data_IF_481312424011
#
_entry.id   IF_481312424011
#
_cell.length_a   1.000
_cell.length_b   1.000
_cell.length_c   1.000
_cell.angle_alpha   90.00
_cell.angle_beta   90.00
_cell.angle_gamma   90.00
#
_symmetry.space_group_name_H-M   'P 1'
#
loop_
_entity.id
_entity.type
_entity.pdbx_description
1 polymer ?
#
# COMPACT_ATOMS: atom_id res chain seq x y z
N UNK A 1 7.49 -15.00 -34.88
CA UNK A 1 8.40 -13.73 -34.23
C UNK A 1 8.11 -12.92 -33.94
N UNK A 2 8.11 -11.96 -32.73
CA UNK A 2 7.59 -10.79 -33.17
C UNK A 2 8.36 -9.33 -33.51
N UNK A 3 8.05 -8.54 -33.72
CA UNK A 3 8.36 -7.78 -34.88
C UNK A 3 8.79 -6.51 -34.11
N UNK A 4 8.42 -5.88 -32.80
CA UNK A 4 8.69 -5.03 -31.99
C UNK A 4 9.15 -5.55 -30.78
N UNK A 5 10.20 -5.45 -30.26
CA UNK A 5 10.87 -5.64 -28.53
C UNK A 5 10.50 -4.45 -28.05
N UNK A 6 9.64 -4.49 -27.19
CA UNK A 6 8.96 -4.40 -25.96
C UNK A 6 9.91 -3.48 -25.06
N UNK A 7 11.03 -4.47 -24.83
CA UNK A 7 11.85 -3.92 -23.44
C UNK A 7 12.95 -2.49 -23.95
N UNK A 8 13.06 -2.45 -25.64
CA UNK A 8 14.01 -1.45 -25.81
C UNK A 8 12.78 -0.18 -26.29
N UNK A 9 12.02 -0.04 -25.48
CA UNK A 9 11.07 1.45 -25.54
C UNK A 9 11.24 1.77 -24.09
N UNK A 10 11.00 2.89 -24.05
CA UNK A 10 11.22 3.87 -22.85
C UNK A 10 10.03 4.90 -22.66
N UNK A 11 9.37 5.24 -21.47
CA UNK A 11 8.19 6.19 -21.84
C UNK A 11 9.00 7.01 -20.50
N UNK A 12 8.81 8.48 -20.91
CA UNK A 12 9.29 9.87 -20.27
C UNK A 12 8.25 10.23 -19.62
N UNK A 13 8.33 10.83 -18.41
CA UNK A 13 6.82 11.66 -17.64
C UNK A 13 7.43 12.24 -16.50
N UNK A 14 6.51 12.37 -15.90
CA UNK A 14 6.76 13.11 -14.30
C UNK A 14 7.80 12.37 -13.52
N UNK A 15 8.66 13.16 -13.22
CA UNK A 15 10.16 12.41 -12.46
C UNK A 15 11.21 12.12 -13.14
N UNK A 16 10.74 11.26 -14.04
CA UNK A 16 11.74 10.48 -14.85
C UNK A 16 11.36 9.54 -16.32
N UNK A 17 11.85 8.64 -16.16
CA UNK A 17 11.32 7.74 -16.98
C UNK A 17 11.61 6.20 -16.76
N UNK A 18 11.27 5.08 -17.46
CA UNK A 18 10.47 3.92 -17.42
C UNK A 18 10.96 2.97 -18.37
N UNK A 19 11.67 2.06 -18.40
CA UNK A 19 12.19 1.25 -19.68
C UNK A 19 10.96 -0.47 -19.47
N UNK A 20 9.97 -0.13 -20.29
CA UNK A 20 9.35 -1.59 -20.61
C UNK A 20 9.88 -2.82 -20.45
N UNK A 21 8.52 -3.80 -19.35
CA UNK A 21 9.26 -5.21 -19.35
C UNK A 21 8.31 -6.46 -20.01
N UNK A 22 7.08 -5.40 -20.31
CA UNK A 22 6.58 -6.20 -21.48
C UNK A 22 6.70 -7.07 -22.44
N UNK A 23 5.89 -7.95 -22.96
CA UNK A 23 6.30 -8.93 -23.97
C UNK A 23 6.32 -8.17 -25.35
N UNK A 24 7.22 -8.61 -26.09
CA UNK A 24 7.49 -8.31 -27.83
C UNK A 24 6.24 -8.67 -28.31
N UNK A 25 5.34 -7.32 -29.24
CA UNK A 25 4.15 -7.74 -29.94
C UNK A 25 5.19 -7.89 -31.46
N UNK A 26 3.82 -7.79 -32.34
CA UNK A 26 3.47 -7.74 -33.85
C UNK A 26 2.84 -6.46 -34.48
N UNK A 27 3.88 -6.03 -34.73
CA UNK A 27 2.89 -5.00 -36.00
C UNK A 27 1.45 -5.28 -36.37
N UNK A 28 0.67 -4.54 -36.30
CA UNK A 28 -0.69 -4.85 -36.63
C UNK A 28 -0.77 -4.09 -38.26
N UNK A 29 -0.17 -3.51 -38.57
CA UNK A 29 -0.41 -2.82 -39.53
C UNK A 29 0.95 -1.79 -40.23
N UNK A 30 1.19 -1.55 -41.45
CA UNK A 30 2.85 -0.46 -41.53
C UNK A 30 2.80 0.62 -40.60
N UNK A 31 1.78 0.75 -40.25
CA UNK A 31 1.90 2.44 -39.14
C UNK A 31 1.53 1.78 -37.92
N UNK A 32 1.32 0.81 -37.68
CA UNK A 32 0.62 0.93 -35.80
C UNK A 32 0.94 -0.36 -35.64
N UNK A 33 1.47 -0.52 -33.79
CA UNK A 33 1.28 -1.42 -33.06
C UNK A 33 0.60 -1.00 -31.74
N UNK A 34 0.31 -2.16 -31.00
CA UNK A 34 0.08 -2.13 -29.72
C UNK A 34 0.37 -2.85 -28.62
N UNK A 35 0.63 -2.36 -27.90
CA UNK A 35 1.28 -2.94 -26.28
C UNK A 35 0.49 -3.03 -25.32
N UNK A 36 -0.01 -4.05 -24.90
CA UNK A 36 -1.06 -4.76 -23.44
C UNK A 36 0.12 -4.71 -22.52
N UNK A 37 0.39 -3.90 -21.54
CA UNK A 37 1.46 -3.19 -20.62
C UNK A 37 1.36 -5.02 -19.47
N UNK A 38 2.22 -5.11 -19.35
CA UNK A 38 1.90 -6.08 -17.85
C UNK A 38 1.93 -5.42 -16.57
N UNK A 39 1.20 -5.83 -15.14
CA UNK A 39 1.11 -5.29 -14.00
C UNK A 39 2.47 -3.86 -13.94
N UNK A 40 3.44 -4.22 -13.56
CA UNK A 40 4.59 -3.70 -13.50
C UNK A 40 4.43 -2.38 -14.07
N UNK A 41 4.76 -2.56 -15.68
CA UNK A 41 4.58 -1.50 -16.52
C UNK A 41 3.42 -0.39 -16.34
N UNK A 42 2.34 -1.40 -16.09
CA UNK A 42 0.93 -0.46 -15.86
C UNK A 42 1.59 0.56 -14.70
N UNK A 43 1.81 0.13 -13.45
CA UNK A 43 1.91 0.68 -12.21
C UNK A 43 3.27 1.68 -12.47
N UNK A 44 3.69 1.45 -12.98
CA UNK A 44 4.98 2.67 -13.38
C UNK A 44 4.66 3.36 -14.62
N UNK A 45 3.77 3.03 -15.62
CA UNK A 45 3.43 4.10 -16.89
C UNK A 45 2.39 5.23 -15.62
N UNK A 46 1.73 4.17 -14.79
CA UNK A 46 0.30 5.20 -14.52
C UNK A 46 1.08 6.67 -13.85
N UNK A 47 2.21 6.45 -13.35
CA UNK A 47 2.63 7.64 -12.23
C UNK A 47 3.73 8.60 -12.98
N UNK A 48 4.29 7.94 -14.24
CA UNK A 48 5.10 8.64 -15.57
C UNK A 48 3.73 9.84 -15.99
N UNK A 49 2.89 8.99 -16.17
CA UNK A 49 1.97 9.32 -17.09
C UNK A 49 0.87 9.86 -16.51
N UNK A 50 0.87 11.00 -15.28
CA UNK A 50 -0.40 10.68 -14.11
C UNK A 50 -1.15 12.12 -14.50
N UNK A 51 -1.70 12.40 -15.81
CA UNK A 51 -1.97 13.81 -16.22
C UNK A 51 -2.51 13.34 -17.36
N UNK A 52 -3.93 13.31 -17.95
CA UNK A 52 -4.72 13.63 -19.12
C UNK A 52 -3.86 14.45 -19.83
N UNK A 53 -3.58 14.44 -21.24
CA UNK A 53 -3.08 15.51 -22.17
C UNK A 53 -1.41 14.97 -22.45
N UNK A 54 -0.36 15.82 -22.95
CA UNK A 54 0.30 15.56 -23.15
C UNK A 54 1.66 15.72 -22.72
N UNK A 55 1.07 16.17 -21.33
CA UNK A 55 2.48 16.45 -20.38
C UNK A 55 2.34 16.41 -18.70
N UNK A 56 2.90 16.01 -18.08
CA UNK A 56 2.56 15.59 -16.77
C UNK A 56 2.46 16.59 -15.69
N UNK A 57 2.04 16.23 -14.67
CA UNK A 57 1.64 17.35 -13.62
C UNK A 57 3.00 18.51 -13.32
N UNK A 58 3.68 18.15 -13.50
CA UNK A 58 5.67 18.39 -13.28
C UNK A 58 6.00 19.06 -14.39
N UNK A 59 4.70 19.23 -15.50
CA UNK A 59 4.76 20.00 -16.89
C UNK A 59 5.57 19.50 -17.58
N UNK A 60 6.31 18.18 -17.24
CA UNK A 60 7.59 17.31 -18.13
C UNK A 60 6.65 16.58 -19.86
N UNK A 61 6.75 16.93 -20.44
CA UNK A 61 6.16 16.36 -21.75
C UNK A 61 6.28 14.73 -22.24
N UNK A 62 5.21 14.50 -22.16
CA UNK A 62 5.72 12.45 -22.66
C UNK A 62 6.27 12.33 -24.06
N UNK A 63 6.97 11.26 -23.65
CA UNK A 63 7.77 10.97 -24.88
C UNK A 63 7.76 9.38 -24.42
N UNK A 64 7.74 8.50 -26.01
CA UNK A 64 8.03 7.10 -25.74
C UNK A 64 9.35 7.21 -26.85
N UNK A 65 10.54 7.03 -26.31
CA UNK A 65 11.71 6.40 -27.03
C UNK A 65 11.82 5.37 -26.88
N UNK A 66 12.08 4.73 -28.39
CA UNK A 66 12.73 3.71 -29.25
C UNK A 66 14.52 3.18 -29.22
N UNK A 67 14.97 2.34 -28.30
CA UNK A 67 16.77 2.12 -28.60
C UNK A 67 16.77 1.48 -29.99
N UNK A 68 18.05 1.69 -30.37
CA UNK A 68 17.95 0.79 -31.41
C UNK A 68 17.64 -0.68 -31.34
N UNK A 69 17.83 -1.67 -32.48
CA UNK A 69 16.87 -2.63 -32.69
C UNK A 69 15.61 -2.99 -32.03
N UNK A 70 14.90 -1.66 -31.61
CA UNK A 70 13.45 -2.04 -31.07
C UNK A 70 12.14 -2.69 -32.26
N UNK A 71 12.81 -2.48 -33.58
CA UNK A 71 11.98 -2.95 -34.40
C UNK A 71 12.60 -4.79 -35.08
N UNK A 72 12.44 -5.84 -35.07
CA UNK A 72 13.10 -6.77 -35.54
C UNK A 72 13.72 -7.38 -36.76
N UNK A 73 12.84 -6.96 -37.84
CA UNK A 73 12.93 -7.17 -39.33
C UNK A 73 13.33 -5.90 -39.97
N UNK A 74 14.14 -4.82 -39.17
CA UNK A 74 14.94 -3.82 -40.06
C UNK A 74 15.88 -4.42 -40.29
N UNK A 75 17.26 -4.15 -41.11
CA UNK A 75 18.53 -4.57 -41.42
C UNK A 75 19.18 -3.98 -40.66
N UNK A 76 20.22 -5.08 -40.39
CA UNK A 76 21.06 -4.20 -39.08
C UNK A 76 22.03 -3.08 -40.06
N UNK A 77 22.27 -2.88 -40.87
CA UNK A 77 23.22 -1.64 -41.17
C UNK A 77 21.90 -0.58 -41.39
N UNK A 78 20.77 -0.49 -40.49
CA UNK A 78 19.56 0.82 -40.63
C UNK A 78 20.15 1.23 -38.71
N UNK A 79 20.38 2.21 -38.80
CA UNK A 79 19.79 3.16 -37.53
C UNK A 79 18.88 3.00 -37.14
N UNK A 80 17.77 2.44 -36.38
CA UNK A 80 16.02 2.75 -36.27
C UNK A 80 15.80 3.16 -34.66
N UNK A 81 17.09 3.65 -34.35
CA UNK A 81 16.68 4.46 -32.76
C UNK A 81 15.43 5.56 -32.90
N UNK A 82 14.89 5.76 -32.01
CA UNK A 82 13.95 6.95 -32.39
C UNK A 82 13.84 7.37 -30.74
N UNK A 83 14.41 8.15 -30.38
CA UNK A 83 14.44 8.26 -28.61
C UNK A 83 14.12 9.94 -28.50
N UNK A 84 13.51 10.87 -29.53
CA UNK A 84 12.68 11.60 -29.20
C UNK A 84 11.93 12.50 -30.10
N UNK A 85 11.47 13.46 -29.68
CA UNK A 85 10.03 13.90 -30.98
C UNK A 85 8.55 13.02 -30.77
N UNK A 86 9.07 11.67 -29.82
CA UNK A 86 7.49 10.52 -29.71
C UNK A 86 6.28 10.93 -28.81
N UNK A 87 5.69 12.22 -28.77
CA UNK A 87 4.85 12.72 -27.76
C UNK A 87 3.92 11.58 -27.88
N UNK A 88 3.04 11.48 -26.49
CA UNK A 88 2.32 10.64 -25.79
C UNK A 88 1.24 11.44 -25.64
N UNK A 89 0.00 10.78 -25.82
CA UNK A 89 -1.59 11.57 -25.64
C UNK A 89 -2.06 10.87 -24.43
N UNK A 90 -2.34 11.03 -23.36
CA UNK A 90 -2.98 10.72 -22.15
C UNK A 90 -4.34 11.01 -22.22
N UNK A 91 -5.09 9.51 -21.56
CA UNK A 91 -6.25 9.89 -21.67
C UNK A 91 -7.07 9.08 -20.21
N UNK A 92 -8.07 9.39 -19.50
CA UNK A 92 -8.77 8.24 -18.87
C UNK A 92 -7.70 8.15 -17.47
N UNK A 93 -7.30 9.01 -16.96
CA UNK A 93 -6.08 8.90 -16.14
C UNK A 93 -7.05 8.56 -14.52
N UNK A 94 -6.70 7.66 -13.96
CA UNK A 94 -7.81 7.16 -12.95
C UNK A 94 -7.59 8.13 -11.64
N UNK A 95 -8.48 8.87 -10.92
CA UNK A 95 -8.21 9.58 -9.28
C UNK A 95 -8.05 8.32 -8.56
N UNK A 96 -7.04 8.43 -7.81
CA UNK A 96 -6.49 7.09 -6.95
C UNK A 96 -8.07 7.46 -5.64
N UNK A 97 -7.83 6.35 -4.91
CA UNK A 97 -9.08 6.40 -4.22
C UNK A 97 -9.16 4.87 -2.94
N UNK A 98 -8.79 5.20 -1.41
CA UNK A 98 -9.22 4.39 -0.49
C UNK A 98 -10.81 3.51 -0.45
N UNK A 99 -10.24 2.53 -0.51
CA UNK A 99 -12.08 1.89 -0.17
C UNK A 99 -12.13 0.95 1.33
N UNK A 100 -11.27 0.48 1.66
CA UNK A 100 -11.16 0.01 3.19
C UNK A 100 -10.07 -0.24 3.69
N UNK A 101 -9.69 -0.07 4.82
CA UNK A 101 -8.34 -0.50 5.29
C UNK A 101 -8.67 -1.95 6.55
N UNK A 102 -7.48 -3.05 6.73
CA UNK A 102 -7.35 -3.83 7.50
C UNK A 102 -6.14 -3.14 8.89
N UNK A 103 -6.22 -3.72 10.14
CA UNK A 103 -5.09 -3.45 11.03
C UNK A 103 -5.39 -5.12 12.07
N UNK A 104 -3.68 -5.09 11.96
CA UNK A 104 -3.83 -6.48 12.78
C UNK A 104 -2.55 -5.56 14.10
N UNK A 105 -3.44 -5.83 15.40
CA UNK A 105 -2.85 -4.88 16.31
C UNK A 105 -1.55 -5.78 16.81
N UNK A 106 -1.55 -7.12 16.62
CA UNK A 106 0.17 -8.16 16.80
C UNK A 106 1.02 -7.52 16.09
N UNK A 107 0.98 -7.42 14.94
CA UNK A 107 2.29 -7.11 14.00
C UNK A 107 2.10 -5.47 14.07
N UNK A 108 0.91 -4.56 13.91
CA UNK A 108 1.28 -3.31 13.90
C UNK A 108 1.06 -2.96 12.36
N UNK A 109 0.85 -4.28 11.43
CA UNK A 109 0.54 -3.80 9.89
C UNK A 109 -0.97 -3.28 9.49
N UNK A 110 -0.83 -2.18 8.81
CA UNK A 110 -2.15 -1.52 8.71
C UNK A 110 -1.95 -1.90 6.96
N UNK A 111 -2.93 -2.53 6.59
CA UNK A 111 -3.15 -2.86 5.38
C UNK A 111 -4.09 -1.85 4.37
N UNK A 112 -3.88 -1.31 3.11
CA UNK A 112 -5.18 -0.52 2.90
C UNK A 112 -5.57 -0.98 1.43
N UNK A 113 -6.85 -0.70 1.14
CA UNK A 113 -7.31 -1.37 -0.13
C UNK A 113 -7.84 -0.06 -0.88
N UNK A 114 -7.48 0.17 -2.01
CA UNK A 114 -7.85 1.50 -3.01
C UNK A 114 -8.23 0.93 -4.34
N UNK A 115 -8.29 2.13 -4.89
CA UNK A 115 -7.91 1.75 -6.73
C UNK A 115 -7.18 3.03 -6.74
N UNK A 116 -6.40 2.15 -8.64
CA UNK A 116 -5.60 3.62 -9.43
C UNK A 116 -4.61 4.18 -8.41
N UNK A 117 -3.98 3.22 -7.36
CA UNK A 117 -2.89 3.14 -6.88
C UNK A 117 -1.79 2.85 -7.66
N UNK A 118 -0.80 3.78 -8.34
CA UNK A 118 0.55 3.83 -8.77
C UNK A 118 2.12 4.73 -8.23
N UNK A 119 2.95 4.37 -8.92
CA UNK A 119 4.43 4.73 -8.03
C UNK A 119 4.53 5.89 -8.75
N UNK A 120 5.41 6.59 -8.17
CA UNK A 120 6.29 7.47 -8.33
C UNK A 120 7.79 7.17 -8.41
N UNK A 121 8.62 7.55 -9.34
CA UNK A 121 9.35 7.85 -9.81
C UNK A 121 10.48 8.47 -8.51
N UNK A 122 11.95 7.07 -7.72
CA UNK A 122 12.37 7.23 -6.32
C UNK A 122 11.76 6.00 -5.67
N UNK A 123 12.54 6.13 -4.30
CA UNK A 123 12.06 4.85 -3.09
C UNK A 123 11.12 5.67 -1.80
N UNK A 124 10.40 4.52 -1.44
CA UNK A 124 9.59 5.27 -0.54
C UNK A 124 8.98 6.68 -0.58
N UNK A 125 8.50 6.65 -1.44
CA UNK A 125 7.97 8.35 -2.11
C UNK A 125 6.38 8.11 -2.37
N UNK A 126 5.88 6.72 -2.34
CA UNK A 126 4.46 6.58 -3.01
C UNK A 126 3.58 7.34 -2.10
N UNK A 127 3.53 7.05 -0.81
CA UNK A 127 2.40 7.24 -0.42
C UNK A 127 2.92 8.16 1.01
N UNK A 128 2.69 9.22 1.27
CA UNK A 128 2.83 10.23 2.12
C UNK A 128 2.06 9.60 3.64
N UNK A 129 2.84 8.89 4.49
CA UNK A 129 1.91 7.91 5.66
C UNK A 129 1.45 9.21 6.68
N UNK A 130 1.99 10.14 6.75
CA UNK A 130 2.19 11.39 7.49
C UNK A 130 0.48 12.05 7.12
N UNK A 131 0.14 11.69 6.15
CA UNK A 131 -1.34 12.23 5.93
C UNK A 131 -2.28 11.44 6.29
N UNK A 132 -2.04 10.25 6.57
CA UNK A 132 -3.38 9.27 7.29
C UNK A 132 -3.69 9.22 8.67
N UNK A 133 -5.17 9.58 8.99
CA UNK A 133 -5.65 9.69 10.09
C UNK A 133 -6.28 8.68 10.57
N UNK A 134 -6.46 8.23 11.66
CA UNK A 134 -7.54 6.99 12.07
C UNK A 134 -8.01 7.61 13.40
N UNK A 135 -8.94 6.69 13.16
CA UNK A 135 -10.67 7.38 14.12
C UNK A 135 -10.83 6.00 14.89
N UNK A 136 -10.94 6.00 16.11
CA UNK A 136 -11.76 5.15 16.94
C UNK A 136 -11.53 5.47 18.72
N UNK A 137 -11.41 4.69 19.20
CA UNK A 137 -11.51 4.87 20.82
C UNK A 137 -12.44 4.94 21.25
N UNK A 138 -12.48 6.49 21.88
CA UNK A 138 -13.61 6.95 22.64
C UNK A 138 -14.04 8.61 22.21
N UNK A 139 -15.51 8.89 21.84
CA UNK A 139 -16.15 10.05 21.90
C UNK A 139 -15.30 10.54 19.81
N UNK A 140 -14.79 9.01 19.27
CA UNK A 140 -14.06 9.29 18.21
C UNK A 140 -13.07 9.85 17.95
N UNK A 141 -11.91 9.84 18.73
CA UNK A 141 -10.57 10.21 19.21
C UNK A 141 -10.03 9.89 17.61
N UNK A 142 -9.06 10.64 17.45
CA UNK A 142 -7.96 10.72 15.96
C UNK A 142 -6.80 10.64 16.20
N UNK A 143 -6.04 10.17 15.62
CA UNK A 143 -4.62 9.93 15.56
C UNK A 143 -4.14 10.07 14.11
N UNK A 144 -3.08 10.63 13.96
CA UNK A 144 -2.53 11.43 12.66
C UNK A 144 -1.12 10.48 12.50
N UNK A 145 -1.04 9.71 11.48
CA UNK A 145 0.61 9.01 11.81
C UNK A 145 2.07 9.81 11.99
N UNK A 146 2.80 9.54 12.51
CA UNK A 146 3.54 10.78 12.29
C UNK A 146 5.30 10.16 12.86
N UNK A 147 5.51 8.90 12.61
CA UNK A 147 6.71 8.23 12.96
C UNK A 147 7.08 6.85 12.18
N UNK A 148 5.95 6.38 11.21
CA UNK A 148 6.08 5.22 10.81
C UNK A 148 6.41 6.17 9.25
N UNK A 149 7.19 5.33 8.53
CA UNK A 149 7.83 5.68 6.99
C UNK A 149 7.19 5.59 5.88
N UNK A 150 7.20 6.49 4.96
CA UNK A 150 6.97 6.47 3.69
C UNK A 150 7.14 5.35 3.00
N UNK A 151 6.22 4.60 2.36
CA UNK A 151 6.15 3.60 1.74
C UNK A 151 6.32 3.25 0.32
N UNK A 152 6.95 2.50 -0.41
CA UNK A 152 7.02 2.02 -1.64
C UNK A 152 5.62 0.92 -2.33
N UNK A 153 4.69 1.58 -3.30
CA UNK A 153 3.84 0.84 -3.66
C UNK A 153 3.90 -0.38 -5.02
N UNK A 154 3.74 -1.75 -4.84
CA UNK A 154 3.95 -2.80 -5.19
C UNK A 154 2.47 -3.15 -6.05
N UNK A 155 1.29 -2.84 -5.81
CA UNK A 155 0.09 -3.18 -6.50
C UNK A 155 -0.95 -2.23 -6.58
N UNK A 156 -1.65 -1.97 -7.69
CA UNK A 156 -2.54 -0.86 -8.27
C UNK A 156 -3.53 -0.95 -7.22
N UNK A 157 -4.02 -1.91 -6.92
CA UNK A 157 -5.09 -1.92 -5.77
C UNK A 157 -4.86 -1.94 -4.04
N UNK A 158 -3.91 -1.77 -3.36
CA UNK A 158 -3.61 -2.32 -1.92
C UNK A 158 -1.99 -1.76 -2.28
N UNK A 159 -1.97 -1.19 -0.59
CA UNK A 159 -0.40 -0.58 -0.32
C UNK A 159 -0.78 -1.19 1.57
N UNK A 160 0.39 -1.88 2.15
CA UNK A 160 0.81 -1.96 3.55
C UNK A 160 2.19 -1.03 4.26
N UNK A 161 1.89 -0.65 5.30
CA UNK A 161 2.94 0.07 6.30
C UNK A 161 2.78 -0.48 7.67
N UNK A 162 4.21 -1.36 7.87
CA UNK A 162 4.11 -1.65 9.70
C UNK A 162 4.19 -0.31 9.91
N UNK A 163 3.41 0.03 11.39
CA UNK A 163 3.46 0.88 11.94
C UNK A 163 4.30 0.49 13.01
N UNK A 164 5.25 1.71 13.74
CA UNK A 164 6.38 1.78 14.31
C UNK A 164 6.22 2.77 15.53
N UNK A 165 7.13 2.58 16.67
CA UNK A 165 6.87 3.50 17.81
C UNK A 165 5.85 3.48 18.03
N UNK A 166 5.74 5.35 18.62
CA UNK A 166 5.08 6.26 18.66
C UNK A 166 3.53 5.72 18.16
N UNK A 167 2.88 5.85 16.71
CA UNK A 167 1.88 5.45 15.67
C UNK A 167 1.89 3.76 16.22
N UNK A 168 1.95 2.78 16.13
CA UNK A 168 1.95 2.02 16.91
C UNK A 168 1.11 1.70 17.81
N UNK A 169 2.09 2.56 19.36
CA UNK A 169 1.40 2.48 20.39
C UNK A 169 -0.30 3.55 20.23
N UNK A 170 -0.14 4.20 19.67
CA UNK A 170 -1.31 5.23 19.35
C UNK A 170 -2.92 4.38 18.63
N UNK A 171 -2.30 4.03 17.85
CA UNK A 171 -3.06 3.07 16.85
C UNK A 171 -4.00 2.28 17.68
N UNK A 172 -2.67 1.49 18.75
CA UNK A 172 -3.31 0.15 19.41
C UNK A 172 -4.64 0.77 20.50
N UNK A 173 -4.60 2.08 20.54
CA UNK A 173 -4.92 1.89 21.72
C UNK A 173 -6.30 2.79 21.02
N UNK A 174 -6.42 3.35 19.88
CA UNK A 174 -7.66 3.85 19.56
C UNK A 174 -8.10 2.32 18.71
N UNK A 175 -7.89 1.49 18.06
CA UNK A 175 -8.62 0.34 17.70
C UNK A 175 -7.98 -1.18 18.33
N UNK A 176 -8.68 -0.60 19.43
CA UNK A 176 -8.54 -1.55 20.90
C UNK A 176 -9.26 -2.78 20.63
N UNK A 177 -10.18 -2.71 19.87
CA UNK A 177 -11.13 -4.20 20.32
C UNK A 177 -11.10 -4.63 18.58
N UNK A 178 -11.57 -6.20 18.25
CA UNK A 178 -11.55 -6.98 17.05
C UNK A 178 -13.05 -6.91 16.41
N UNK A 179 -12.98 -6.04 15.60
CA UNK A 179 -14.11 -5.75 14.49
C UNK A 179 -13.73 -4.33 13.94
N UNK A 180 -15.46 -3.79 13.72
CA UNK A 180 -15.04 -2.14 12.89
C UNK A 180 -15.31 -1.21 13.98
N UNK A 181 -15.56 -1.22 15.25
CA UNK A 181 -15.77 -0.67 16.36
C UNK A 181 -15.26 -0.39 17.86
N UNK A 182 -14.73 0.66 18.09
CA UNK A 182 -13.96 0.62 19.50
C UNK A 182 -15.07 0.22 20.69
N UNK A 183 -14.19 -0.28 21.65
CA UNK A 183 -14.51 -0.17 23.19
C UNK A 183 -15.34 0.69 23.70
N UNK A 184 -15.14 1.97 23.40
CA UNK A 184 -15.86 3.05 23.72
C UNK A 184 -17.05 3.71 22.68
N UNK A 185 -17.08 2.50 21.52
CA UNK A 185 -18.74 2.48 20.71
C UNK A 185 -17.95 3.18 18.91
N UNK A 186 -16.98 4.18 18.96
CA UNK A 186 -16.52 5.10 18.05
C UNK A 186 -16.61 3.71 16.40
N UNK A 187 -16.79 3.99 15.60
CA UNK A 187 -16.66 3.27 14.11
C UNK A 187 -15.42 3.72 14.15
N UNK A 188 -14.65 2.62 13.30
CA UNK A 188 -13.06 2.65 13.21
C UNK A 188 -13.45 3.32 11.47
N UNK A 189 -12.74 4.32 11.30
CA UNK A 189 -12.68 4.92 10.09
C UNK A 189 -10.66 5.60 9.82
N UNK A 190 -10.67 5.33 8.61
CA UNK A 190 -9.32 5.77 8.28
C UNK A 190 -9.97 6.64 7.07
N UNK A 191 -8.65 8.14 6.86
CA UNK A 191 -9.11 9.26 6.06
C UNK A 191 -7.95 9.60 5.69
N UNK A 192 -7.34 9.95 4.78
CA UNK A 192 -6.33 10.38 4.13
C UNK A 192 -6.88 11.76 4.13
N UNK A 193 -5.74 12.56 3.80
CA UNK A 193 -5.77 14.19 3.26
C UNK A 193 -5.12 14.50 1.89
N UNK A 194 -5.16 15.35 1.30
CA UNK A 194 -4.81 15.31 -0.19
C UNK A 194 -3.44 15.39 -0.39
N UNK A 195 -3.13 14.46 -1.24
CA UNK A 195 -1.69 14.37 -2.02
C UNK A 195 -1.02 13.33 -1.01
N UNK A 196 -2.26 12.36 -0.68
CA UNK A 196 -1.57 11.09 -0.10
C UNK A 196 -0.93 10.11 -0.61
N UNK A 197 -1.08 9.98 -2.05
CA UNK A 197 -0.38 9.20 -2.70
C UNK A 197 0.59 10.42 -3.82
N UNK A 198 1.99 10.26 -3.61
CA UNK A 198 2.42 11.24 -4.59
C UNK A 198 2.90 11.46 -5.62
N UNK A 199 2.25 10.45 -6.16
CA UNK A 199 2.46 9.92 -7.85
C UNK A 199 1.08 11.00 -8.80
N UNK A 200 0.09 11.40 -7.98
CA UNK A 200 -0.77 11.77 -8.23
C UNK A 200 -1.33 13.50 -8.89
N UNK A 201 -1.60 13.42 -9.76
CA UNK A 201 -1.70 14.97 -10.06
C UNK A 201 -2.33 16.01 -8.92
N UNK A 202 -1.15 16.61 -8.44
CA UNK A 202 -1.25 17.67 -7.83
C UNK A 202 -2.40 18.59 -7.87
N UNK A 203 -2.71 18.90 -9.20
CA UNK A 203 -3.98 19.76 -9.24
C UNK A 203 -5.47 19.11 -8.84
N UNK A 204 -5.40 17.93 -8.91
CA UNK A 204 -6.44 17.10 -8.40
C UNK A 204 -6.44 16.41 -6.88
N UNK A 205 -7.82 16.88 -6.06
CA UNK A 205 -8.25 16.82 -5.13
C UNK A 205 -8.33 15.31 -4.62
N UNK A 206 -7.47 14.32 -4.25
CA UNK A 206 -7.53 13.19 -3.98
C UNK A 206 -7.60 12.45 -2.42
N UNK A 207 -8.38 13.52 -1.22
CA UNK A 207 -8.45 13.25 -0.19
C UNK A 207 -9.68 12.14 0.12
N UNK A 208 -9.46 11.68 0.86
CA UNK A 208 -10.54 10.73 1.25
C UNK A 208 -11.25 10.52 2.51
N UNK A 209 -12.13 10.76 2.91
CA UNK A 209 -12.50 11.06 4.82
C UNK A 209 -12.73 10.19 5.44
N UNK A 210 -13.64 8.37 4.55
CA UNK A 210 -14.52 7.96 4.99
C UNK A 210 -14.49 6.42 4.34
N UNK A 211 -13.59 5.71 5.32
CA UNK A 211 -13.15 4.31 4.95
C UNK A 211 -13.18 3.57 5.89
N UNK A 212 -13.78 1.71 5.53
CA UNK A 212 -14.29 1.40 6.88
C UNK A 212 -12.69 0.88 7.52
N UNK A 213 -12.38 0.42 8.90
CA UNK A 213 -11.22 -0.25 9.14
C UNK A 213 -11.88 -1.25 10.02
N UNK A 214 -11.28 -2.63 9.36
CA UNK A 214 -11.44 -3.98 10.40
C UNK A 214 -10.14 -4.30 10.96
N UNK A 215 -10.40 -4.20 12.29
CA UNK A 215 -9.28 -5.31 13.35
C UNK A 215 -9.08 -6.19 13.66
N UNK A 216 -8.20 -7.02 13.41
CA UNK A 216 -8.34 -8.04 14.27
C UNK A 216 -6.61 -8.00 15.44
N UNK A 217 -7.27 -8.48 16.58
CA UNK A 217 -6.89 -8.11 17.89
C UNK A 217 -6.58 -9.89 18.42
N UNK A 218 -5.62 -10.83 18.40
CA UNK A 218 -5.30 -12.16 18.86
C UNK A 218 -5.07 -11.57 20.42
N UNK A 219 -6.03 -12.35 21.64
CA UNK A 219 -5.09 -12.58 22.83
C UNK A 219 -4.17 -13.09 23.28
N UNK A 220 -3.38 -12.42 24.22
CA UNK A 220 -2.18 -12.97 24.27
C UNK A 220 -1.80 -13.07 25.86
N UNK A 221 -1.03 -13.79 26.38
CA UNK A 221 0.07 -13.51 28.03
C UNK A 221 1.54 -12.95 27.45
N UNK A 222 1.29 -11.85 28.15
CA UNK A 222 2.67 -10.87 28.20
C UNK A 222 3.42 -11.14 29.66
N UNK A 223 2.76 -11.62 30.46
CA UNK A 223 3.42 -11.84 31.85
C UNK A 223 2.61 -12.76 32.88
N UNK A 224 3.12 -13.69 33.88
CA UNK A 224 2.29 -14.09 34.67
C UNK A 224 3.15 -13.97 36.28
N UNK A 225 2.22 -14.08 37.28
CA UNK A 225 2.68 -13.82 38.55
C UNK A 225 1.66 -14.72 39.46
N UNK A 226 2.81 -15.54 40.47
CA UNK A 226 2.23 -16.63 41.48
C UNK A 226 2.74 -16.23 42.64
N UNK A 227 1.47 -15.94 43.37
CA UNK A 227 2.13 -15.56 45.16
C UNK A 227 1.39 -17.05 45.83
N UNK A 228 2.44 -17.71 46.18
CA UNK A 228 2.97 -19.32 46.90
C UNK A 228 2.22 -19.00 48.22
N UNK A 229 1.65 -18.15 48.82
CA UNK A 229 1.11 -17.66 50.18
C UNK A 229 -0.38 -17.67 50.43
N UNK A 230 -0.91 -17.37 48.99
CA UNK A 230 -2.42 -17.33 48.71
C UNK A 230 -2.97 -18.54 47.95
N UNK A 231 -1.73 -19.15 46.90
CA UNK A 231 -2.07 -19.98 45.75
C UNK A 231 -2.97 -19.47 44.46
N UNK A 232 -2.80 -18.18 44.73
CA UNK A 232 -3.03 -16.95 43.09
C UNK A 232 -2.05 -16.96 41.85
N UNK A 233 -2.66 -17.05 40.84
CA UNK A 233 -1.98 -17.09 39.78
C UNK A 233 -2.58 -15.71 39.38
N UNK A 234 -1.90 -14.88 38.88
CA UNK A 234 -2.18 -13.66 38.26
C UNK A 234 -1.85 -13.50 36.45
N UNK A 235 -2.35 -13.52 35.82
CA UNK A 235 -1.50 -13.63 33.97
C UNK A 235 -2.43 -12.42 33.70
N UNK A 236 -1.28 -11.54 33.06
CA UNK A 236 -1.36 -10.55 32.40
C UNK A 236 -1.30 -10.59 31.40
N UNK A 237 -2.39 -9.99 30.34
CA UNK A 237 -2.16 -10.11 28.89
C UNK A 237 -2.02 -8.66 28.06
N UNK A 238 -2.50 -8.98 26.69
CA UNK A 238 -3.16 -7.66 25.74
C UNK A 238 -4.46 -8.53 24.93
N UNK A 239 -5.17 -7.47 24.31
CA UNK A 239 -6.34 -8.15 24.04
C UNK A 239 -7.14 -9.54 24.47
N UNK A 240 -7.22 -9.04 25.87
CA UNK A 240 -7.81 -10.35 26.77
C UNK A 240 -9.30 -9.70 26.36
N UNK A 241 -10.43 -10.76 26.21
CA UNK A 241 -11.65 -10.52 25.98
C UNK A 241 -12.59 -10.78 26.82
N UNK A 242 -13.92 -10.27 27.53
CA UNK A 242 -14.46 -11.01 28.22
C UNK A 242 -15.83 -11.59 27.63
N UNK A 243 -15.96 -12.59 27.50
CA UNK A 243 -17.22 -13.61 27.41
C UNK A 243 -18.50 -13.35 28.22
N UNK A 244 -19.53 -12.96 28.22
CA UNK A 244 -20.34 -12.42 28.71
C UNK A 244 -21.57 -13.39 29.18
N UNK A 245 -21.09 -14.57 29.12
CA UNK A 245 -22.11 -15.61 29.18
C UNK A 245 -21.25 -16.70 30.63
N UNK A 246 -20.49 -17.07 30.19
CA UNK A 246 -19.54 -18.07 30.75
C UNK A 246 -17.87 -17.77 31.91
N UNK A 247 -16.82 -18.39 31.70
CA UNK A 247 -15.77 -18.62 31.90
C UNK A 247 -14.97 -17.79 31.01
N UNK A 248 -14.41 -16.72 31.03
CA UNK A 248 -13.54 -16.50 29.73
C UNK A 248 -12.20 -16.80 29.73
N UNK A 249 -12.12 -17.41 30.42
CA UNK A 249 -10.94 -18.18 30.48
C UNK A 249 -10.44 -19.73 30.87
N UNK A 250 -10.12 -20.59 30.05
CA UNK A 250 -10.01 -21.98 30.41
C UNK A 250 -8.45 -22.70 31.12
N UNK A 251 -9.05 -22.76 32.23
CA UNK A 251 -7.25 -22.89 33.06
C UNK A 251 -6.59 -24.37 32.31
N UNK A 252 -7.77 -25.29 32.18
CA UNK A 252 -7.10 -26.21 31.42
C UNK A 252 -6.11 -25.99 30.64
N UNK A 253 -6.21 -25.51 29.40
CA UNK A 253 -5.23 -24.70 28.50
C UNK A 253 -3.91 -24.09 28.98
N UNK A 254 -3.47 -23.89 30.06
CA UNK A 254 -2.28 -23.57 30.67
C UNK A 254 -1.78 -24.71 30.93
N UNK A 255 -0.56 -24.62 30.59
CA UNK A 255 0.93 -25.14 31.27
C UNK A 255 1.73 -24.73 32.02
N UNK A 256 2.02 -25.24 33.15
CA UNK A 256 3.20 -24.57 33.57
C UNK A 256 4.60 -25.54 33.11
N UNK A 257 5.44 -24.68 32.98
CA UNK A 257 7.24 -25.38 32.66
C UNK A 257 7.63 -25.33 33.52
N UNK A 258 8.28 -26.10 34.49
CA UNK A 258 9.06 -25.70 35.65
C UNK A 258 10.69 -27.00 35.69
N UNK A 259 11.21 -26.40 36.46
CA UNK A 259 12.91 -26.93 36.44
C UNK A 259 12.91 -28.19 35.52
N UNK A 260 14.19 -28.59 35.10
CA UNK A 260 13.91 -29.61 34.32
C UNK A 260 13.46 -30.22 32.76
N UNK A 261 12.50 -28.85 32.54
CA UNK A 261 11.48 -28.85 31.29
C UNK A 261 10.17 -30.11 31.46
N UNK A 262 10.22 -30.24 32.78
CA UNK A 262 8.68 -31.02 33.39
C UNK A 262 7.23 -29.96 32.76
N UNK A 263 6.60 -30.55 32.68
CA UNK A 263 5.50 -29.91 32.39
C UNK A 263 4.06 -30.80 33.30
N UNK A 264 3.17 -29.44 33.64
CA UNK A 264 2.24 -30.14 34.73
C UNK A 264 0.76 -29.09 33.88
#
# INVERSE_FOLDING_TARGET
>A
ANDVEVSLLTLSGEGGSYTLTSSAVDVTSATAFSVTLNAADQLAAHGLLNKNGTASSGATTYNVAAAENWMTGSPASVTVADLTGNGITVSNVQTPTITSATYDSNTGILVVTGTGLFKKTGANNDIDISTLTLTGGTANATYTLTSSSDIEITSSTSFSVTLSGADKTAVDALLDQTGTTSSGGSTYNLAAADNWLGAADAATDISDASNSITVSTNPRITSATYDAASGALTVTGANLQANGGGADTDASKFTFTADGSSTY
#
